data_IF_782244034472
#
_entry.id   IF_782244034472
#
_cell.length_a   1.000
_cell.length_b   1.000
_cell.length_c   1.000
_cell.angle_alpha   90.00
_cell.angle_beta   90.00
_cell.angle_gamma   90.00
#
_symmetry.space_group_name_H-M   'P 1'
#
loop_
_entity.id
_entity.type
_entity.pdbx_description
1 polymer ?
#
# COMPACT_ATOMS: atom_id res chain seq x y z
N UNK A 1 -1.84 11.05 3.09
CA UNK A 1 -3.19 10.57 3.14
C UNK A 1 -4.41 11.00 3.94
N UNK A 2 -5.38 10.99 3.56
CA UNK A 2 -6.37 11.55 4.17
C UNK A 2 -6.51 10.72 5.15
N UNK A 3 -7.30 10.63 6.79
CA UNK A 3 -7.84 10.14 7.83
C UNK A 3 -8.83 8.67 6.89
N UNK A 4 -9.47 8.91 5.74
CA UNK A 4 -10.04 7.27 5.51
C UNK A 4 -9.98 6.77 4.81
N UNK A 5 -8.45 7.01 3.81
CA UNK A 5 -8.20 6.01 3.39
C UNK A 5 -6.86 5.31 4.47
N UNK A 6 -6.35 6.15 5.32
CA UNK A 6 -5.50 5.21 6.39
C UNK A 6 -6.56 4.13 6.94
N UNK A 7 -8.24 4.64 7.50
CA UNK A 7 -8.90 3.66 8.14
C UNK A 7 -8.99 2.20 7.04
N UNK A 8 -9.38 2.96 5.54
CA UNK A 8 -9.78 1.79 5.00
C UNK A 8 -8.07 0.55 4.53
N UNK A 9 -7.27 1.53 4.58
CA UNK A 9 -5.73 0.74 4.09
C UNK A 9 -5.61 -0.72 5.39
N UNK A 10 -6.05 0.14 6.42
CA UNK A 10 -5.92 -0.71 7.62
C UNK A 10 -6.48 -1.58 7.72
N UNK A 11 -8.00 -1.51 7.44
CA UNK A 11 -9.38 -2.31 7.21
C UNK A 11 -9.16 -3.43 6.52
N UNK A 12 -8.68 -3.30 5.32
CA UNK A 12 -8.46 -3.93 4.05
C UNK A 12 -6.93 -5.16 4.53
N UNK A 13 -5.78 -4.35 5.65
CA UNK A 13 -4.92 -5.41 5.78
C UNK A 13 -5.79 -6.43 7.03
N UNK A 14 -6.43 -5.94 7.58
CA UNK A 14 -7.03 -6.99 9.12
C UNK A 14 -7.81 -7.50 8.27
N UNK A 15 -8.64 -7.38 7.21
CA UNK A 15 -9.15 -8.53 6.40
C UNK A 15 -8.03 -9.43 5.75
N UNK A 16 -6.99 -9.54 6.06
CA UNK A 16 -5.71 -10.80 5.58
C UNK A 16 -5.46 -10.45 4.21
N UNK A 17 -5.85 -8.44 3.44
CA UNK A 17 -5.65 -8.55 2.26
C UNK A 17 -4.33 -8.14 1.81
N UNK A 18 -3.72 -7.82 0.99
CA UNK A 18 -2.18 -7.88 0.39
C UNK A 18 -2.66 -6.28 -0.08
N UNK A 19 -1.86 -5.16 0.67
CA UNK A 19 -2.26 -3.64 0.34
C UNK A 19 -0.73 -3.06 0.07
N UNK A 20 -0.85 -2.62 -1.21
CA UNK A 20 -0.30 -1.66 -1.58
C UNK A 20 -0.12 0.00 -1.93
N UNK A 21 0.17 0.72 -0.78
CA UNK A 21 -0.03 2.29 -1.02
C UNK A 21 1.30 2.98 -1.87
N UNK A 22 0.81 3.50 -3.17
CA UNK A 22 1.12 4.19 -4.40
C UNK A 22 1.23 5.86 -3.42
N UNK A 23 2.56 6.28 -3.09
CA UNK A 23 2.54 7.31 -3.11
C UNK A 23 3.60 8.53 -4.09
N UNK A 24 3.76 9.58 -4.32
CA UNK A 24 3.88 10.40 -5.27
C UNK A 24 6.01 10.35 -5.02
N UNK A 25 6.41 10.21 -3.81
CA UNK A 25 7.67 10.52 -3.42
C UNK A 25 7.93 9.60 -2.40
N UNK A 26 9.33 9.47 -2.30
CA UNK A 26 10.03 8.81 -1.10
C UNK A 26 9.50 9.17 0.43
N UNK A 27 9.66 10.52 0.60
CA UNK A 27 9.16 11.24 2.01
C UNK A 27 7.81 11.16 1.64
N UNK A 28 7.00 11.27 1.00
CA UNK A 28 5.55 10.82 1.22
C UNK A 28 4.88 9.13 1.61
N UNK A 29 5.99 8.80 0.81
CA UNK A 29 5.86 7.11 1.35
C UNK A 29 5.70 6.99 2.67
N UNK A 30 6.59 7.22 3.24
CA UNK A 30 7.33 7.34 4.40
C UNK A 30 6.17 8.54 5.44
N UNK A 31 5.97 9.18 5.07
CA UNK A 31 4.41 9.85 6.16
C UNK A 31 3.36 9.03 5.71
N UNK A 32 3.09 8.06 4.73
CA UNK A 32 1.93 7.58 4.80
C UNK A 32 2.23 6.04 5.59
N UNK A 33 3.38 5.51 5.45
CA UNK A 33 3.43 4.69 6.80
C UNK A 33 3.49 5.22 8.18
N UNK A 34 3.78 6.46 8.37
CA UNK A 34 3.70 7.05 9.70
C UNK A 34 2.35 7.16 10.12
N UNK A 35 1.75 7.48 9.10
CA UNK A 35 0.25 8.13 9.29
C UNK A 35 -0.45 6.32 9.85
N UNK A 36 -0.37 5.55 9.13
CA UNK A 36 -0.75 4.15 9.20
C UNK A 36 -0.52 3.53 10.37
N UNK A 37 0.62 3.97 10.86
CA UNK A 37 1.67 3.41 12.50
C UNK A 37 1.05 4.16 13.56
N UNK A 38 0.86 5.22 13.40
CA UNK A 38 0.06 6.20 14.70
C UNK A 38 -1.13 5.62 14.95
N UNK A 39 -1.65 4.28 13.95
CA UNK A 39 -2.88 3.90 13.91
C UNK A 39 -3.09 2.25 13.99
N UNK A 40 -1.85 1.66 14.31
CA UNK A 40 -1.41 0.29 14.22
C UNK A 40 -2.39 -0.34 15.97
N UNK A 41 -2.74 -0.96 16.03
CA UNK A 41 -3.37 -1.66 16.84
C UNK A 41 -2.14 -3.09 17.69
N UNK A 42 -2.32 -3.24 18.87
CA UNK A 42 -1.13 -4.06 19.39
C UNK A 42 -0.92 -5.57 18.77
N UNK A 43 -0.04 -5.89 18.00
CA UNK A 43 0.05 -6.97 17.37
C UNK A 43 0.47 -6.62 16.44
N UNK A 44 0.35 -5.80 15.45
CA UNK A 44 0.63 -5.20 13.96
C UNK A 44 2.13 -4.99 14.41
N UNK A 45 2.95 -5.51 13.03
CA UNK A 45 4.65 -5.75 13.27
C UNK A 45 4.94 -4.12 12.24
N UNK A 46 5.20 -3.01 12.82
CA UNK A 46 6.54 -2.07 11.44
C UNK A 46 7.66 -1.95 11.35
N UNK A 47 8.22 -2.66 10.15
CA UNK A 47 9.14 -2.11 9.54
C UNK A 47 9.67 -1.53 8.58
N UNK A 48 10.71 -0.65 9.14
CA UNK A 48 11.10 0.11 8.22
C UNK A 48 12.71 -0.11 8.36
N UNK A 49 12.67 -0.56 6.91
CA UNK A 49 13.84 -1.14 6.32
C UNK A 49 14.88 -1.16 5.34
N UNK A 50 15.29 -0.44 4.32
CA UNK A 50 16.16 -0.43 3.25
C UNK A 50 15.09 -0.60 1.93
N UNK A 51 14.08 0.08 2.10
CA UNK A 51 13.41 0.51 0.86
C UNK A 51 11.71 -0.25 1.49
N UNK A 52 12.07 -1.44 2.48
CA UNK A 52 11.04 -2.51 2.51
C UNK A 52 9.96 -1.58 3.85
N UNK A 53 9.41 -0.51 3.45
CA UNK A 53 8.77 -0.16 4.30
C UNK A 53 7.34 -0.73 4.38
N UNK A 54 7.20 -1.56 5.82
CA UNK A 54 5.88 -1.99 5.64
C UNK A 54 5.60 -2.32 7.05
N UNK A 55 4.11 -3.01 7.28
CA UNK A 55 3.38 -2.98 8.29
C UNK A 55 2.28 -4.20 7.73
N UNK A 56 2.35 -5.42 8.79
CA UNK A 56 2.06 -7.03 8.84
C UNK A 56 0.97 -7.05 10.17
N UNK A 57 -0.33 -7.69 9.80
CA UNK A 57 -1.06 -8.17 10.77
C UNK A 57 -0.87 -9.54 11.20
N UNK A 58 -0.92 -9.97 11.91
CA UNK A 58 -0.49 -11.20 13.10
C UNK A 58 -1.14 -12.31 12.45
N UNK A 59 -2.55 -12.48 12.16
CA UNK A 59 -3.15 -13.16 11.13
C UNK A 59 -3.09 -12.97 9.58
N UNK A 60 -2.33 -12.78 9.08
CA UNK A 60 -2.14 -12.42 7.51
C UNK A 60 -2.36 -10.85 7.06
N UNK A 61 -2.13 -10.66 5.74
CA UNK A 61 -2.23 -9.07 5.20
C UNK A 61 -1.32 -8.13 5.72
N UNK A 62 -0.67 -7.65 5.46
CA UNK A 62 0.21 -6.28 4.58
C UNK A 62 0.00 -5.10 4.04
N UNK A 63 0.41 -4.09 4.26
CA UNK A 63 0.69 -2.87 3.72
C UNK A 63 2.13 -2.72 3.50
N UNK A 64 2.40 -2.65 2.32
CA UNK A 64 3.57 -1.73 1.32
C UNK A 64 3.54 -1.01 1.31
N UNK A 65 4.58 0.61 1.43
CA UNK A 65 4.77 1.14 0.65
C UNK A 65 5.55 1.99 -0.42
N UNK A 66 4.84 2.12 -1.39
CA UNK A 66 6.00 2.64 -2.95
C UNK A 66 6.10 3.52 -3.27
N UNK A 67 6.51 4.15 -4.46
CA UNK A 67 6.94 5.29 -4.91
C UNK A 67 6.04 5.29 -6.47
N UNK A 68 5.75 6.20 -6.96
CA UNK A 68 4.82 6.02 -8.24
C UNK A 68 6.09 5.68 -9.47
N UNK A 69 7.45 6.30 -8.87
CA UNK A 69 8.68 6.34 -10.23
C UNK A 69 9.31 5.50 -9.82
N UNK A 70 9.31 4.88 -8.44
CA UNK A 70 10.03 3.58 -8.47
C UNK A 70 10.35 2.12 -8.84
N UNK A 71 11.69 1.73 -9.17
CA UNK A 71 11.44 0.45 -9.80
C UNK A 71 11.11 -0.93 -9.00
N UNK A 72 10.11 -0.95 -8.06
CA UNK A 72 10.19 -1.69 -6.77
C UNK A 72 8.60 -2.12 -7.32
N UNK A 73 8.38 -2.36 -8.31
CA UNK A 73 6.84 -2.73 -8.14
C UNK A 73 6.28 -4.02 -9.19
N UNK A 74 7.74 -4.54 -9.73
CA UNK A 74 7.61 -5.53 -11.10
C UNK A 74 8.01 -6.66 -9.21
N UNK A 75 7.05 -7.69 -10.06
CA UNK A 75 6.98 -9.19 -8.89
C UNK A 75 6.13 -8.73 -7.78
N UNK A 76 5.62 -7.71 -7.45
CA UNK A 76 4.63 -7.32 -6.19
C UNK A 76 3.46 -8.19 -7.05
N UNK A 77 2.72 -8.36 -5.98
CA UNK A 77 1.62 -9.11 -6.02
C UNK A 77 0.75 -8.44 -5.20
N UNK A 78 -0.48 -8.15 -5.17
CA UNK A 78 -1.55 -7.09 -4.49
C UNK A 78 -3.38 -7.55 -4.68
N UNK A 79 -3.47 -7.30 -3.40
CA UNK A 79 -4.96 -7.75 -3.97
C UNK A 79 -5.96 -5.84 -3.88
N UNK A 80 -5.21 -4.83 -3.25
CA UNK A 80 -5.62 -3.81 -2.82
C UNK A 80 -4.53 -2.86 -3.76
N UNK A 81 -4.47 -1.70 -4.49
CA UNK A 81 -3.46 -0.79 -4.80
C UNK A 81 -4.19 0.31 -4.22
N UNK A 82 -3.51 1.45 -3.72
CA UNK A 82 -4.12 2.56 -3.29
C UNK A 82 -2.76 3.43 -3.85
N UNK A 83 -3.52 5.00 -4.40
CA UNK A 83 -2.94 5.51 -5.11
C UNK A 83 -3.19 7.09 -4.53
N UNK A 84 -2.24 7.34 -4.05
CA UNK A 84 -1.68 8.82 -3.02
C UNK A 84 -0.89 9.92 -4.31
N UNK A 85 -1.07 9.64 -5.63
CA UNK A 85 -0.13 10.09 -6.11
C UNK A 85 -0.83 10.61 -7.74
N UNK A 86 -0.38 11.46 -8.03
CA UNK A 86 -0.72 11.94 -9.59
C UNK A 86 -0.82 10.89 -10.61
N UNK A 87 -0.92 9.84 -10.86
CA UNK A 87 -0.65 8.61 -11.56
C UNK A 87 -1.42 8.96 -13.38
N UNK A 88 -0.14 8.91 -14.26
CA UNK A 88 -0.94 8.80 -15.57
C UNK A 88 -1.85 7.54 -15.89
N UNK A 89 -2.44 7.90 -16.97
CA UNK A 89 -3.50 6.60 -17.31
C UNK A 89 -2.41 4.90 -17.56
N UNK A 90 -1.57 5.45 -18.11
CA UNK A 90 -0.28 4.49 -18.37
C UNK A 90 0.43 3.90 -16.55
N UNK A 91 0.42 4.61 -16.11
CA UNK A 91 0.97 4.30 -14.81
C UNK A 91 -0.24 3.52 -13.94
N UNK A 92 -1.27 3.74 -14.24
CA UNK A 92 -2.55 3.24 -13.22
C UNK A 92 -2.61 1.51 -14.26
N UNK A 93 -2.27 1.58 -15.61
CA UNK A 93 -2.74 0.50 -16.54
C UNK A 93 -1.03 -0.42 -15.56
N UNK A 94 -0.05 -0.33 -15.62
CA UNK A 94 0.87 -0.76 -14.70
C UNK A 94 0.68 -1.36 -13.75
N UNK A 95 -0.15 -0.56 -12.44
CA UNK A 95 -0.40 -0.82 -10.93
C UNK A 95 -1.52 -1.73 -10.96
N UNK A 96 -2.22 -1.92 -12.43
CA UNK A 96 -3.33 -2.74 -12.48
C UNK A 96 -2.44 -4.28 -12.46
N UNK A 97 -1.35 -4.20 -13.34
CA UNK A 97 -1.03 -5.62 -13.39
C UNK A 97 -0.81 -6.25 -11.61
N UNK A 98 -0.34 -5.55 -10.84
CA UNK A 98 -0.24 -6.02 -9.26
C UNK A 98 -0.95 -6.79 -8.83
N UNK A 99 -2.11 -6.49 -9.33
CA UNK A 99 -3.12 -6.97 -8.77
C UNK A 99 -4.19 -8.21 -9.76
N UNK A 100 -3.99 -8.23 -10.80
CA UNK A 100 -4.28 -9.21 -11.80
C UNK A 100 -4.61 -10.48 -11.52
N UNK A 101 -3.71 -11.35 -10.54
CA UNK A 101 -3.31 -12.32 -9.73
C UNK A 101 -4.83 -12.99 -8.90
N UNK A 102 -5.42 -11.42 -8.53
CA UNK A 102 -6.09 -11.70 -7.51
C UNK A 102 -8.02 -11.62 -7.69
N UNK A 103 -8.47 -12.40 -7.40
CA UNK A 103 -10.21 -12.64 -8.11
C UNK A 103 -10.91 -11.36 -7.41
N UNK A 104 -10.45 -10.54 -6.66
CA UNK A 104 -11.58 -9.04 -6.56
C UNK A 104 -10.29 -8.12 -6.85
N UNK A 105 -8.87 -8.15 -7.21
CA UNK A 105 -8.16 -6.90 -7.40
C UNK A 105 -8.65 -5.53 -7.49
N UNK A 106 -8.16 -4.54 -6.95
CA UNK A 106 -8.94 -3.41 -6.76
C UNK A 106 -7.39 -2.29 -6.61
N UNK A 107 -7.75 -1.07 -7.93
CA UNK A 107 -6.89 -0.20 -7.57
C UNK A 107 -7.45 1.35 -7.41
N UNK A 108 -7.38 1.75 -5.95
CA UNK A 108 -8.16 3.06 -5.97
C UNK A 108 -7.22 4.00 -5.72
N UNK A 109 -7.52 5.02 -6.52
CA UNK A 109 -7.38 6.34 -6.75
C UNK A 109 -7.64 7.80 -5.97
N UNK A 110 -7.47 8.59 -5.47
CA UNK A 110 -7.80 10.04 -4.80
C UNK A 110 -8.74 10.74 -6.36
#
# INVERSE_FOLDING_TARGET
MNRYVVDGVLADMRASKRVVVVAESGPLARRCLDECEARAVAGEKVRRAHGEERIEHPYGGRITFHTIRGGGLRGVAADVVYVDADATLEQIGELRLIVSASPGGEVIRR
#
